data_IF_133668022734
#
_entry.id   IF_133668022734
#
_cell.length_a   1.000
_cell.length_b   1.000
_cell.length_c   1.000
_cell.angle_alpha   90.00
_cell.angle_beta   90.00
_cell.angle_gamma   90.00
#
_symmetry.space_group_name_H-M   'P 1'
#
loop_
_entity.id
_entity.type
_entity.pdbx_description
1 polymer ?
#
# COMPACT_ATOMS: atom_id res chain seq x y z
N UNK A 1 -3.80 8.07 37.70
CA UNK A 1 -3.70 8.35 36.69
C UNK A 1 -2.65 9.70 36.65
N UNK A 2 -1.70 9.20 35.86
CA UNK A 2 -0.03 9.61 35.84
C UNK A 2 -0.50 10.73 34.86
N UNK A 3 0.23 11.74 35.19
CA UNK A 3 0.12 13.45 34.55
C UNK A 3 0.67 12.95 32.98
N UNK A 4 -0.14 13.31 31.97
CA UNK A 4 0.31 13.36 30.62
C UNK A 4 0.82 14.51 30.11
N UNK A 5 1.11 15.23 30.46
CA UNK A 5 1.46 16.97 30.41
C UNK A 5 2.79 16.58 29.12
N UNK A 6 3.09 15.98 28.81
CA UNK A 6 3.91 16.06 27.26
C UNK A 6 4.16 14.49 26.98
N UNK A 7 2.77 13.97 26.55
CA UNK A 7 2.32 12.29 26.52
C UNK A 7 2.76 12.21 24.75
N UNK A 8 3.60 11.45 24.47
CA UNK A 8 4.00 11.37 22.88
C UNK A 8 2.57 10.69 22.86
N UNK A 9 2.02 11.35 21.42
CA UNK A 9 0.70 10.51 20.70
C UNK A 9 0.44 8.98 20.82
N UNK A 10 -0.29 8.39 20.34
CA UNK A 10 -0.40 7.11 20.21
C UNK A 10 0.40 6.87 18.74
N UNK A 11 -0.62 7.16 17.93
CA UNK A 11 -0.50 7.44 16.53
C UNK A 11 0.10 8.88 15.83
N UNK A 12 1.24 8.52 14.53
CA UNK A 12 1.44 9.75 13.91
C UNK A 12 1.08 9.23 12.63
N UNK A 13 0.31 10.42 11.76
CA UNK A 13 0.05 9.84 10.27
C UNK A 13 1.05 10.53 9.91
N UNK A 14 1.76 10.15 8.71
CA UNK A 14 2.38 10.37 7.98
C UNK A 14 2.44 10.62 6.77
N UNK A 15 2.27 11.89 6.28
CA UNK A 15 1.73 12.08 4.78
C UNK A 15 2.47 12.73 3.78
N UNK A 16 2.45 12.80 2.72
CA UNK A 16 3.65 13.58 1.74
C UNK A 16 2.40 14.17 0.97
N UNK A 17 3.07 15.38 0.40
CA UNK A 17 1.83 16.01 -0.62
C UNK A 17 2.77 16.87 -1.41
N UNK A 18 2.54 17.15 -2.96
CA UNK A 18 2.79 17.85 -3.67
C UNK A 18 1.73 18.47 -4.49
N UNK A 19 1.25 19.82 -4.83
CA UNK A 19 0.50 20.71 -5.15
C UNK A 19 -1.12 20.22 -5.87
N UNK A 20 -1.54 19.40 -4.64
CA UNK A 20 -2.70 19.13 -4.77
C UNK A 20 -3.39 19.02 -3.25
N UNK A 21 -3.19 20.26 -3.49
CA UNK A 21 -4.29 21.18 -2.36
C UNK A 21 -5.77 20.60 -2.05
N UNK A 22 -6.92 20.21 -2.83
CA UNK A 22 -8.07 19.83 -3.18
C UNK A 22 -8.08 18.14 -2.30
N UNK A 23 -7.54 17.71 -2.82
CA UNK A 23 -6.96 16.11 -2.24
C UNK A 23 -6.65 15.93 -0.78
N UNK A 24 -5.52 16.77 -0.67
CA UNK A 24 -4.64 17.04 0.85
C UNK A 24 -6.08 17.68 1.79
N UNK A 25 -7.05 18.09 1.47
CA UNK A 25 -7.84 19.34 2.25
C UNK A 25 -8.94 18.33 2.79
N UNK A 26 -9.16 17.39 1.71
CA UNK A 26 -10.14 16.09 1.99
C UNK A 26 -9.61 14.81 2.99
N UNK A 27 -9.16 14.44 2.74
CA UNK A 27 -7.68 13.69 3.77
C UNK A 27 -7.38 14.16 4.64
N UNK A 28 -7.44 15.55 4.89
CA UNK A 28 -7.06 15.96 6.26
C UNK A 28 -8.26 16.48 7.25
N UNK A 29 -9.28 16.45 6.65
CA UNK A 29 -10.81 16.57 6.84
C UNK A 29 -11.38 14.92 7.97
N UNK A 30 -10.89 14.39 6.79
CA UNK A 30 -11.36 12.90 7.29
C UNK A 30 -10.39 12.43 8.27
N UNK A 31 -9.09 12.54 8.31
CA UNK A 31 -8.56 12.60 9.28
C UNK A 31 -8.93 12.93 11.14
N UNK A 32 -9.09 15.09 10.77
CA UNK A 32 -9.74 15.13 11.71
C UNK A 32 -11.21 14.73 12.40
N UNK A 33 -12.01 13.98 11.62
CA UNK A 33 -12.83 13.21 11.98
C UNK A 33 -13.08 11.86 12.63
N UNK A 34 -11.71 11.31 12.47
CA UNK A 34 -11.21 10.26 13.63
C UNK A 34 -11.78 10.49 15.25
N UNK A 35 -12.45 9.55 15.12
CA UNK A 35 -13.47 8.85 16.98
C UNK A 35 -12.33 8.91 17.68
N UNK A 36 -11.11 8.26 17.62
CA UNK A 36 -10.36 8.45 18.55
C UNK A 36 -9.44 9.90 18.46
N UNK A 37 -9.04 10.33 19.26
CA UNK A 37 -8.21 11.92 19.59
C UNK A 37 -6.73 11.69 19.59
N UNK A 38 -6.32 10.93 20.01
CA UNK A 38 -4.52 10.33 20.68
C UNK A 38 -4.05 10.18 19.21
N UNK A 39 -3.58 11.26 18.36
CA UNK A 39 -2.73 11.26 17.52
C UNK A 39 -1.89 12.47 16.99
N UNK A 40 -1.22 12.69 16.07
CA UNK A 40 -0.80 13.55 15.48
C UNK A 40 -0.62 13.47 13.96
N UNK A 41 -0.52 14.46 13.57
CA UNK A 41 -0.56 14.77 11.46
C UNK A 41 0.85 15.15 11.24
N UNK A 42 1.63 14.61 10.77
CA UNK A 42 2.55 14.96 9.96
C UNK A 42 3.39 15.49 8.50
N UNK A 43 2.57 16.20 7.82
CA UNK A 43 2.24 16.79 6.26
C UNK A 43 3.63 17.59 6.08
N UNK A 44 4.54 16.54 5.53
CA UNK A 44 5.47 16.89 4.33
C UNK A 44 5.23 17.34 3.08
N UNK A 45 5.18 18.75 3.42
CA UNK A 45 5.15 19.37 1.70
C UNK A 45 6.38 19.44 0.87
N UNK A 46 6.01 18.68 -0.59
CA UNK A 46 7.41 18.30 -1.09
C UNK A 46 7.32 19.28 -2.22
N UNK A 47 6.35 20.80 -2.12
CA UNK A 47 6.43 21.65 -3.00
C UNK A 47 6.76 23.19 -2.40
N UNK A 48 8.11 23.42 -3.09
CA UNK A 48 9.20 24.53 -2.58
C UNK A 48 8.17 25.84 -2.43
N UNK A 49 6.75 25.90 -3.08
CA UNK A 49 6.12 26.91 -2.63
C UNK A 49 5.14 27.53 -1.61
N UNK A 50 5.34 25.91 -0.96
CA UNK A 50 4.43 25.64 0.51
C UNK A 50 2.91 26.06 -0.38
N UNK A 51 2.48 25.14 -1.50
CA UNK A 51 1.24 25.03 -1.82
C UNK A 51 0.50 24.54 -0.55
N UNK A 52 0.71 23.42 0.71
CA UNK A 52 -0.25 22.97 1.43
C UNK A 52 -0.22 23.83 2.45
N UNK A 53 0.63 25.10 2.87
CA UNK A 53 0.43 25.91 4.11
C UNK A 53 -0.73 26.00 4.78
N UNK A 54 -1.41 26.84 3.36
CA UNK A 54 -2.85 27.34 4.01
C UNK A 54 -3.85 26.38 4.18
N UNK A 55 -3.78 25.09 3.57
CA UNK A 55 -4.49 24.59 3.42
C UNK A 55 -4.44 23.79 5.25
N UNK A 56 -3.12 23.39 5.78
CA UNK A 56 -2.86 22.43 7.05
C UNK A 56 -3.48 23.88 8.38
N UNK A 57 -3.14 25.00 7.97
CA UNK A 57 -2.75 26.19 9.05
C UNK A 57 -4.83 26.43 8.99
N UNK A 58 -5.51 25.98 8.08
CA UNK A 58 -6.91 26.61 7.84
C UNK A 58 -7.48 25.30 8.35
N UNK A 59 -6.88 24.50 9.16
CA UNK A 59 -7.84 23.34 10.03
C UNK A 59 -8.14 23.86 11.99
N UNK A 60 -7.21 24.73 11.93
CA UNK A 60 -6.98 25.50 13.26
C UNK A 60 -6.76 24.47 14.26
N UNK A 61 -6.07 23.28 13.92
CA UNK A 61 -5.91 22.24 14.83
C UNK A 61 -4.36 22.08 15.23
N UNK A 62 -3.98 22.30 16.57
CA UNK A 62 -2.44 21.99 16.86
C UNK A 62 -2.23 20.44 16.42
N UNK A 63 -2.96 19.07 16.36
CA UNK A 63 -2.32 18.39 16.04
C UNK A 63 -2.03 17.95 14.49
N UNK A 64 -2.11 18.76 13.78
CA UNK A 64 -2.11 18.87 12.36
C UNK A 64 -0.41 20.09 12.07
N UNK A 65 0.69 19.07 12.05
CA UNK A 65 2.01 19.67 12.04
C UNK A 65 1.99 19.57 10.41
N UNK A 66 2.97 21.25 9.87
CA UNK A 66 3.07 21.47 8.90
C UNK A 66 4.75 21.83 8.98
N UNK A 67 5.47 21.03 7.74
CA UNK A 67 6.62 20.58 7.11
C UNK A 67 7.11 20.81 5.69
N UNK A 68 7.91 22.48 5.51
CA UNK A 68 8.13 22.38 3.98
C UNK A 68 9.26 21.90 3.64
N UNK A 69 9.20 21.10 2.83
CA UNK A 69 10.63 20.54 2.14
C UNK A 69 11.21 21.98 0.90
N UNK A 70 12.58 22.42 0.93
CA UNK A 70 12.85 23.30 0.65
C UNK A 70 13.06 23.26 -1.11
N UNK A 71 13.33 21.69 -1.44
CA UNK A 71 13.35 21.49 -2.65
C UNK A 71 12.14 20.47 -2.91
N UNK A 72 11.81 19.99 -4.31
CA UNK A 72 11.06 18.70 -4.32
C UNK A 72 12.24 17.07 -4.41
N UNK A 73 12.08 16.48 -3.10
CA UNK A 73 12.94 15.31 -2.76
C UNK A 73 12.57 14.41 -3.29
N UNK A 74 11.42 14.52 -4.49
CA UNK A 74 10.69 13.04 -4.61
C UNK A 74 9.41 12.27 -3.79
N UNK A 75 8.99 11.58 -3.68
CA UNK A 75 7.55 10.71 -3.04
C UNK A 75 8.49 10.60 -1.92
N UNK A 76 9.35 9.29 -1.70
CA UNK A 76 9.86 8.28 -1.37
C UNK A 76 10.48 9.29 0.00
N UNK A 77 11.48 9.84 -0.42
CA UNK A 77 12.11 11.00 0.50
C UNK A 77 10.95 11.65 1.37
N UNK A 78 10.45 12.42 0.64
CA UNK A 78 9.29 13.09 1.80
C UNK A 78 8.29 12.14 2.15
N UNK A 79 8.19 11.02 1.92
CA UNK A 79 7.21 10.60 3.40
C UNK A 79 8.24 9.90 4.07
N UNK A 80 9.88 9.83 4.00
CA UNK A 80 10.48 9.22 5.00
C UNK A 80 10.71 10.40 6.01
N UNK A 81 10.87 11.65 5.54
CA UNK A 81 10.96 13.03 6.20
C UNK A 81 10.02 12.50 7.47
N UNK A 82 8.31 12.32 6.76
CA UNK A 82 7.52 12.08 7.55
C UNK A 82 7.60 11.39 8.74
N UNK A 83 8.02 10.28 8.34
CA UNK A 83 8.47 9.07 9.27
C UNK A 83 9.53 9.36 10.42
N UNK A 84 10.29 10.20 10.01
CA UNK A 84 11.50 10.92 10.69
C UNK A 84 11.14 12.18 12.29
N UNK A 85 10.12 12.79 11.70
CA UNK A 85 9.46 13.58 12.12
C UNK A 85 7.88 13.21 12.72
N UNK A 86 8.18 11.78 12.80
CA UNK A 86 6.79 11.50 13.34
C UNK A 86 6.90 11.17 15.64
N UNK A 87 6.08 11.55 16.41
CA UNK A 87 6.72 10.84 17.73
C UNK A 87 5.64 9.96 18.42
N UNK A 88 4.72 9.86 17.53
CA UNK A 88 3.80 8.65 17.88
C UNK A 88 4.74 7.24 18.33
N UNK A 89 3.88 6.27 19.21
CA UNK A 89 4.51 5.12 19.13
C UNK A 89 3.94 3.94 18.15
N UNK A 90 2.98 4.15 17.29
CA UNK A 90 2.71 3.92 16.28
C UNK A 90 2.89 4.81 14.86
N UNK A 91 2.56 4.57 14.03
CA UNK A 91 2.25 5.25 12.45
C UNK A 91 1.49 4.89 11.50
N UNK A 92 0.76 5.55 10.71
CA UNK A 92 0.09 5.45 9.44
C UNK A 92 0.82 5.95 8.21
N UNK A 93 0.56 5.22 7.47
CA UNK A 93 1.12 6.04 6.05
C UNK A 93 0.36 6.16 4.82
N UNK A 94 -0.18 7.50 4.53
CA UNK A 94 -1.13 7.81 4.01
C UNK A 94 -1.01 8.98 3.21
N UNK A 95 -1.69 8.42 1.97
CA UNK A 95 -1.71 9.65 1.01
C UNK A 95 -2.24 10.81 1.22
N UNK A 96 -2.27 11.63 -0.07
CA UNK A 96 -3.51 12.89 -0.07
C UNK A 96 -4.78 12.32 -0.78
N UNK A 97 -4.92 11.39 -1.11
CA UNK A 97 -5.87 11.14 -2.16
C UNK A 97 -6.67 9.75 -1.61
N UNK A 98 -5.91 8.88 -0.43
CA UNK A 98 -6.79 8.00 0.11
C UNK A 98 -7.48 8.16 1.48
N UNK A 99 -8.78 8.54 1.39
CA UNK A 99 -9.50 9.05 2.64
C UNK A 99 -9.81 7.60 3.58
N UNK A 100 -9.42 7.72 4.89
CA UNK A 100 -10.09 7.07 6.04
C UNK A 100 -10.93 7.12 6.79
N UNK A 101 -11.66 6.58 7.14
CA UNK A 101 -12.76 6.17 8.06
C UNK A 101 -13.01 6.98 9.08
N UNK A 102 -14.13 7.05 9.88
CA UNK A 102 -13.83 7.86 11.41
C UNK A 102 -13.27 7.05 12.45
N UNK A 103 -14.03 5.57 12.09
CA UNK A 103 -13.46 4.48 13.22
C UNK A 103 -12.42 3.74 13.11
N UNK A 104 -11.10 4.50 12.16
CA UNK A 104 -10.14 3.30 11.71
C UNK A 104 -9.21 3.48 13.03
N UNK A 105 -8.85 4.72 13.36
CA UNK A 105 -8.35 4.55 15.06
C UNK A 105 -8.66 4.25 15.91
N UNK A 106 -9.84 4.21 16.13
CA UNK A 106 -10.65 3.29 17.14
C UNK A 106 -10.74 1.49 17.16
N UNK A 107 -10.39 1.15 16.33
CA UNK A 107 -10.87 -0.08 15.53
C UNK A 107 -9.57 -0.61 15.76
N UNK A 108 -8.88 0.10 14.77
CA UNK A 108 -6.91 -0.18 15.26
C UNK A 108 -6.53 -0.40 17.31
N UNK A 109 -7.01 0.85 17.49
CA UNK A 109 -6.20 0.80 18.46
C UNK A 109 -6.78 -0.15 19.93
N UNK A 110 -8.50 -1.11 19.65
CA UNK A 110 -8.99 -1.72 20.15
C UNK A 110 -8.30 -3.33 19.90
N UNK A 111 -7.90 -3.41 18.97
CA UNK A 111 -6.96 -4.29 18.35
C UNK A 111 -5.64 -4.61 19.01
N UNK A 112 -5.06 -3.40 19.08
CA UNK A 112 -3.87 -3.52 19.92
C UNK A 112 -3.77 -3.75 21.54
N UNK A 113 -5.10 -3.72 22.11
CA UNK A 113 -5.29 -3.89 23.41
C UNK A 113 -5.40 -5.01 23.25
N UNK A 114 -6.38 -5.78 22.39
CA UNK A 114 -7.30 -7.10 22.57
C UNK A 114 -5.94 -8.00 22.24
N UNK A 115 -4.72 -7.80 21.52
CA UNK A 115 -4.12 -9.03 20.84
C UNK A 115 -2.76 -7.86 20.54
N UNK A 116 -1.98 -7.46 22.14
CA UNK A 116 -0.64 -7.08 22.22
C UNK A 116 0.49 -7.81 21.28
N UNK A 117 1.67 -6.81 21.01
CA UNK A 117 3.16 -7.31 20.70
C UNK A 117 3.04 -7.74 19.39
N UNK A 118 1.74 -7.43 18.48
CA UNK A 118 2.18 -7.18 16.82
C UNK A 118 3.14 -6.13 16.62
N UNK A 119 3.45 -6.45 15.01
CA UNK A 119 4.19 -5.20 14.48
C UNK A 119 3.50 -4.51 13.92
N UNK A 120 2.26 -4.87 13.01
CA UNK A 120 1.64 -4.31 11.58
C UNK A 120 0.02 -5.01 12.43
N UNK A 121 -0.72 -3.50 12.40
CA UNK A 121 -2.21 -4.16 12.72
C UNK A 121 -2.93 -3.41 11.59
N UNK A 122 -3.80 -4.21 10.36
CA UNK A 122 -4.49 -3.70 9.45
C UNK A 122 -5.63 -3.75 9.63
N UNK A 123 -6.15 -3.33 8.26
CA UNK A 123 -8.32 -3.57 8.51
C UNK A 123 -8.13 -3.80 6.78
N UNK A 124 -9.48 -3.98 6.00
CA UNK A 124 -9.62 -4.08 5.02
C UNK A 124 -9.84 -2.72 4.09
N UNK A 125 -9.97 -2.42 2.60
CA UNK A 125 -10.67 -1.06 2.14
C UNK A 125 -11.52 -1.32 1.47
N UNK A 126 -11.93 -0.24 1.03
CA UNK A 126 -12.63 -0.13 -0.01
C UNK A 126 -12.15 0.54 -1.56
N UNK A 127 -12.59 0.42 -2.47
CA UNK A 127 -11.70 0.98 -3.65
C UNK A 127 -13.37 2.16 -4.53
N UNK A 128 -12.82 2.95 -4.31
CA UNK A 128 -13.35 4.47 -4.97
C UNK A 128 -13.42 4.36 -6.27
N UNK A 129 -14.22 4.24 -7.37
CA UNK A 129 -13.35 4.33 -8.66
C UNK A 129 -14.45 5.60 -9.12
N UNK A 130 -13.36 6.97 -9.00
CA UNK A 130 -13.82 8.45 -9.75
C UNK A 130 -14.24 8.65 -11.13
N UNK A 131 -13.98 7.87 -12.11
CA UNK A 131 -14.11 7.71 -13.40
C UNK A 131 -14.38 6.46 -14.05
N UNK A 132 -15.31 6.76 -15.13
CA UNK A 132 -16.12 5.79 -16.45
C UNK A 132 -14.99 4.58 -16.40
N UNK A 133 -13.58 5.67 -17.21
CA UNK A 133 -12.84 4.85 -17.76
C UNK A 133 -11.97 3.94 -16.81
N UNK A 134 -11.39 4.13 -15.94
CA UNK A 134 -10.94 3.26 -14.72
C UNK A 134 -11.68 1.80 -14.18
N UNK A 135 -12.90 2.51 -13.66
CA UNK A 135 -13.86 1.41 -13.11
C UNK A 135 -14.52 0.57 -14.37
N UNK A 136 -14.42 1.05 -15.78
CA UNK A 136 -14.44 -0.01 -16.92
C UNK A 136 -13.27 -0.88 -16.96
N UNK A 137 -12.39 -0.61 -17.28
CA UNK A 137 -10.82 -1.37 -17.21
C UNK A 137 -10.98 -2.42 -15.63
N UNK A 138 -11.17 -2.18 -15.07
CA UNK A 138 -11.33 -2.74 -13.73
C UNK A 138 -12.68 -3.79 -13.49
N UNK A 139 -13.51 -3.87 -14.38
CA UNK A 139 -14.76 -4.07 -14.10
C UNK A 139 -15.54 -4.05 -13.33
N UNK A 140 -15.50 -3.13 -12.54
CA UNK A 140 -16.49 -2.23 -11.02
C UNK A 140 -17.35 -1.46 -12.09
N UNK A 141 -18.26 -0.81 -10.72
CA UNK A 141 -19.13 0.44 -10.70
C UNK A 141 -18.22 1.39 -10.52
N UNK A 142 -18.60 2.42 -11.12
CA UNK A 142 -18.52 4.18 -10.56
C UNK A 142 -19.23 3.78 -8.92
N UNK A 143 -18.19 4.67 -8.49
CA UNK A 143 -18.39 4.81 -6.91
C UNK A 143 -17.60 3.94 -5.85
N UNK A 144 -18.13 3.20 -5.01
CA UNK A 144 -17.59 2.59 -3.77
C UNK A 144 -17.55 1.29 -4.28
N UNK A 145 -16.73 0.55 -4.44
CA UNK A 145 -16.98 -0.97 -4.18
C UNK A 145 -16.05 -1.91 -3.32
N UNK A 146 -16.71 -2.48 -2.53
CA UNK A 146 -15.58 -3.72 -1.37
C UNK A 146 -14.58 -4.43 -2.16
N UNK A 147 -13.69 -4.20 -1.19
CA UNK A 147 -12.48 -4.51 -1.77
C UNK A 147 -12.16 -5.60 -0.57
N UNK A 148 -12.91 -6.39 0.68
CA UNK A 148 -12.78 -7.20 1.86
C UNK A 148 -12.32 -8.55 0.88
N UNK A 149 -11.53 -8.78 1.88
CA UNK A 149 -11.51 -10.97 1.41
C UNK A 149 -12.66 -11.65 1.69
N UNK A 150 -13.10 -12.58 1.29
CA UNK A 150 -14.49 -13.27 1.29
C UNK A 150 -14.26 -14.24 2.94
N UNK A 151 -13.96 -13.28 3.61
CA UNK A 151 -14.09 -13.74 5.46
C UNK A 151 -15.37 -13.44 5.76
N UNK A 152 -15.65 -13.68 7.03
CA UNK A 152 -16.77 -13.43 7.54
C UNK A 152 -16.03 -11.62 8.38
N UNK A 153 -17.45 -10.73 8.17
CA UNK A 153 -17.01 -9.44 8.48
C UNK A 153 -16.43 -9.53 10.02
N UNK A 154 -15.59 -8.45 9.91
CA UNK A 154 -15.49 -8.78 11.61
C UNK A 154 -14.17 -9.47 12.20
N UNK A 155 -14.20 -10.51 11.09
CA UNK A 155 -13.09 -11.40 11.41
C UNK A 155 -11.79 -11.20 11.41
N UNK A 156 -11.08 -11.83 12.77
CA UNK A 156 -9.29 -11.22 13.27
C UNK A 156 -8.69 -12.21 12.78
N UNK A 157 -7.84 -11.96 12.03
CA UNK A 157 -6.69 -13.15 11.49
C UNK A 157 -5.36 -12.80 12.23
N UNK A 158 -4.88 -13.45 12.74
CA UNK A 158 -3.49 -13.51 13.74
C UNK A 158 -2.97 -14.35 12.51
N UNK A 159 -1.05 -13.11 12.22
CA UNK A 159 -0.30 -14.02 11.33
C UNK A 159 1.28 -13.84 12.43
N UNK A 160 1.68 -14.68 12.87
CA UNK A 160 3.48 -14.85 13.34
C UNK A 160 3.88 -14.44 11.92
N UNK A 161 5.16 -13.18 12.37
CA UNK A 161 6.29 -12.34 11.35
C UNK A 161 6.83 -13.64 10.17
N UNK A 162 7.13 -14.99 10.91
CA UNK A 162 7.12 -16.40 9.14
C UNK A 162 5.59 -16.77 8.60
N UNK A 163 4.84 -16.43 8.68
CA UNK A 163 3.37 -16.99 8.30
C UNK A 163 2.72 -15.51 6.90
N UNK A 164 3.30 -14.02 8.09
CA UNK A 164 2.46 -13.38 7.37
C UNK A 164 3.20 -13.05 6.03
N UNK A 165 4.40 -12.99 5.78
CA UNK A 165 4.90 -13.13 4.55
C UNK A 165 4.60 -13.86 3.12
N UNK A 166 4.33 -15.17 3.84
CA UNK A 166 3.64 -16.09 2.37
C UNK A 166 2.55 -15.94 2.75
N UNK A 167 1.09 -15.15 3.24
CA UNK A 167 0.15 -15.20 3.45
C UNK A 167 -0.11 -13.83 2.55
N UNK A 168 0.32 -12.84 2.60
CA UNK A 168 0.86 -11.34 1.59
C UNK A 168 0.85 -12.07 0.54
N UNK A 169 2.08 -12.22 0.07
CA UNK A 169 2.10 -12.78 -1.28
C UNK A 169 1.61 -13.61 -2.05
N UNK A 170 0.94 -14.60 -1.26
CA UNK A 170 0.04 -15.69 -2.42
C UNK A 170 -1.39 -14.60 -2.12
N UNK A 171 -1.37 -13.75 -1.73
CA UNK A 171 -2.54 -12.74 -2.06
C UNK A 171 -3.83 -13.20 -0.91
N UNK A 172 -3.50 -13.81 -0.05
CA UNK A 172 -5.16 -13.67 0.86
C UNK A 172 -5.50 -12.88 1.16
N UNK A 173 -4.90 -11.83 0.98
CA UNK A 173 -6.07 -10.20 1.50
C UNK A 173 -6.64 -9.90 -0.30
N UNK A 174 -7.75 -9.98 0.34
CA UNK A 174 -8.84 -9.85 -1.79
C UNK A 174 -8.52 -8.14 -1.44
N UNK A 175 -8.12 -7.84 -2.85
CA UNK A 175 -7.58 -6.68 -3.13
C UNK A 175 -6.42 -5.94 -2.89
N UNK A 176 -6.27 -6.30 -1.88
CA UNK A 176 -4.57 -6.37 -1.53
C UNK A 176 -4.66 -5.53 -0.28
N UNK A 177 -3.57 -4.99 0.76
CA UNK A 177 -3.50 -4.50 1.57
C UNK A 177 -3.51 -3.10 1.60
N UNK A 178 -4.27 -1.74 1.77
CA UNK A 178 -3.81 -0.35 1.82
C UNK A 178 -3.08 -0.10 3.24
N UNK A 179 -1.89 0.53 2.97
CA UNK A 179 -1.00 0.94 4.07
C UNK A 179 -1.55 2.11 5.02
N UNK A 180 -2.64 3.20 4.52
CA UNK A 180 -3.58 3.99 5.00
C UNK A 180 -4.43 3.34 6.09
N UNK A 181 -4.87 2.01 6.14
CA UNK A 181 -6.08 1.45 6.58
C UNK A 181 -4.85 0.46 7.84
N UNK A 182 -4.40 0.57 7.97
CA UNK A 182 -3.01 0.13 8.88
C UNK A 182 -2.16 1.04 9.90
N UNK A 183 -2.01 0.36 11.26
CA UNK A 183 -0.70 1.21 11.44
C UNK A 183 0.67 0.30 11.98
N UNK A 184 1.73 0.72 12.05
CA UNK A 184 2.60 0.09 12.33
C UNK A 184 3.71 0.56 13.65
N UNK A 185 3.97 -0.37 14.35
CA UNK A 185 4.90 0.19 15.31
C UNK A 185 6.25 1.14 14.33
N UNK A 186 6.28 2.33 15.50
CA UNK A 186 7.51 3.46 14.66
C UNK A 186 8.98 3.15 14.40
N UNK A 187 9.03 2.17 15.43
CA UNK A 187 10.33 1.41 16.06
C UNK A 187 10.72 0.45 14.65
N UNK A 188 9.71 -0.05 14.13
CA UNK A 188 9.63 -1.52 12.63
C UNK A 188 9.60 -0.34 11.89
N UNK A 189 9.34 0.63 11.28
CA UNK A 189 9.26 1.08 10.31
C UNK A 189 10.96 2.06 9.89
N UNK A 190 11.19 2.32 11.36
CA UNK A 190 12.70 2.69 11.47
C UNK A 190 13.51 2.02 11.23
N UNK A 191 13.45 0.67 11.44
CA UNK A 191 14.21 -0.52 11.72
C UNK A 191 14.26 -1.56 10.21
N UNK A 192 13.17 -0.80 8.89
CA UNK A 192 13.44 -1.28 7.80
C UNK A 192 13.92 -0.31 6.89
N UNK A 193 14.01 1.05 7.27
CA UNK A 193 14.89 1.83 6.78
C UNK A 193 13.26 2.81 6.35
N UNK A 194 12.32 2.83 6.79
CA UNK A 194 11.04 3.48 6.30
C UNK A 194 10.68 3.09 4.90
N UNK A 195 9.90 3.72 4.67
CA UNK A 195 9.19 3.69 2.96
C UNK A 195 10.40 3.09 1.74
N UNK A 196 10.45 2.25 0.65
CA UNK A 196 11.66 1.30 0.33
C UNK A 196 11.92 2.57 -0.58
N UNK A 197 13.23 3.17 -0.93
CA UNK A 197 13.52 4.06 -1.97
C UNK A 197 14.88 3.69 -3.03
N UNK A 198 14.67 2.83 -4.10
CA UNK A 198 14.84 2.44 -5.31
C UNK A 198 14.47 2.61 -7.04
N UNK A 199 14.36 4.31 -6.55
CA UNK A 199 14.16 4.79 -7.63
C UNK A 199 12.76 4.92 -8.71
N UNK A 200 11.53 4.25 -7.77
CA UNK A 200 10.42 4.67 -7.90
C UNK A 200 9.93 4.57 -7.03
N UNK A 201 8.50 4.75 -6.40
CA UNK A 201 7.14 4.35 -5.50
C UNK A 201 6.70 3.06 -5.82
N UNK A 202 6.66 2.22 -7.04
CA UNK A 202 5.57 1.07 -7.30
C UNK A 202 6.58 0.17 -6.69
N UNK A 203 5.30 -0.06 -6.02
CA UNK A 203 5.59 -1.57 -5.31
C UNK A 203 5.88 -1.30 -3.75
N UNK A 204 6.57 0.15 -3.38
CA UNK A 204 7.00 0.61 -2.16
C UNK A 204 6.33 0.53 -1.23
N UNK A 205 4.69 0.62 -1.31
CA UNK A 205 4.17 0.70 0.23
C UNK A 205 3.92 -1.10 0.11
N UNK A 206 4.20 -2.07 -1.01
CA UNK A 206 3.77 -3.48 -0.50
C UNK A 206 4.86 -4.07 0.28
N UNK A 207 6.35 -3.38 -0.43
CA UNK A 207 7.05 -3.81 0.29
C UNK A 207 7.70 -3.83 1.86
N UNK A 208 6.70 -2.16 2.09
CA UNK A 208 6.57 -1.69 3.37
C UNK A 208 5.95 -2.59 4.12
N UNK A 209 4.47 -2.49 3.66
CA UNK A 209 3.64 -3.58 4.50
C UNK A 209 4.29 -5.07 4.49
N UNK A 210 5.35 -5.83 3.66
CA UNK A 210 5.13 -6.59 3.31
C UNK A 210 6.51 -7.08 4.62
N UNK A 211 7.29 -5.75 4.76
CA UNK A 211 8.60 -5.86 5.75
C UNK A 211 7.73 -5.71 7.39
N UNK A 212 6.99 -5.04 7.52
CA UNK A 212 6.74 -4.46 8.68
C UNK A 212 5.86 -6.01 9.13
N UNK A 213 5.17 -6.22 8.96
CA UNK A 213 4.61 -7.28 9.25
C UNK A 213 5.85 -9.10 9.72
N UNK A 214 6.23 -8.85 8.71
CA UNK A 214 7.97 -9.92 9.01
C UNK A 214 8.29 -9.60 10.13
N UNK A 215 8.47 -8.81 10.37
CA UNK A 215 9.49 -8.29 12.21
C UNK A 215 8.90 -8.62 13.42
N UNK A 216 7.23 -8.19 13.53
CA UNK A 216 6.64 -9.17 15.00
C UNK A 216 5.52 -9.79 15.02
N UNK A 217 4.95 -9.82 13.14
CA UNK A 217 3.93 -10.36 12.76
C UNK A 217 2.26 -9.38 12.70
N UNK A 218 1.30 -9.68 12.25
CA UNK A 218 0.41 -9.01 11.91
C UNK A 218 -1.08 -9.42 12.61
N UNK A 219 -2.05 -8.52 13.05
CA UNK A 219 -3.10 -8.64 13.01
C UNK A 219 -4.10 -7.70 11.86
N UNK A 220 -4.93 -8.93 11.28
CA UNK A 220 -5.73 -8.10 10.27
C UNK A 220 -7.02 -8.42 10.86
N UNK A 221 -7.94 -7.23 10.65
CA UNK A 221 -9.34 -7.18 10.86
C UNK A 221 -9.90 -7.36 9.35
N UNK A 222 -11.05 -7.98 9.23
CA UNK A 222 -11.64 -7.94 7.48
C UNK A 222 -12.86 -6.74 8.07
N UNK A 223 -12.91 -5.87 7.80
CA UNK A 223 -13.54 -4.40 7.94
C UNK A 223 -12.82 -3.28 7.24
N UNK A 224 -13.64 -3.07 6.31
CA UNK A 224 -13.20 -1.36 5.53
C UNK A 224 -13.08 -0.57 6.45
N UNK A 225 -11.51 0.35 6.55
CA UNK A 225 -10.84 1.15 7.65
C UNK A 225 -10.60 2.57 6.67
N UNK A 226 -11.00 2.43 5.32
CA UNK A 226 -10.60 3.90 4.44
C UNK A 226 -11.07 3.23 2.90
N UNK A 227 -10.36 4.31 2.34
CA UNK A 227 -10.59 4.22 0.75
C UNK A 227 -9.22 4.11 0.00
N UNK A 228 -9.62 2.95 -1.15
CA UNK A 228 -7.78 3.50 -2.28
C UNK A 228 -9.41 3.96 -3.29
N UNK A 229 -8.63 5.42 -3.30
CA UNK A 229 -9.38 6.34 -4.53
C UNK A 229 -8.52 5.59 -5.82
N UNK A 230 -9.34 5.38 -7.25
CA UNK A 230 -8.72 5.69 -8.42
C UNK A 230 -9.32 6.53 -9.50
N UNK A 231 -8.12 7.18 -9.69
CA UNK A 231 -8.64 8.52 -10.59
C UNK A 231 -7.83 8.85 -11.66
N UNK A 232 -7.37 9.77 -12.73
CA UNK A 232 -6.35 9.69 -13.48
C UNK A 232 -5.16 10.09 -13.11
N UNK A 233 -5.35 11.20 -12.27
CA UNK A 233 -3.97 11.01 -11.66
C UNK A 233 -3.23 10.41 -10.81
N UNK A 234 -3.67 9.17 -10.51
CA UNK A 234 -2.44 8.35 -9.96
C UNK A 234 -1.47 8.22 -10.42
N UNK A 235 -0.37 7.84 -9.64
CA UNK A 235 0.77 7.39 -10.05
C UNK A 235 0.76 6.33 -11.00
N UNK A 236 0.07 5.19 -11.02
CA UNK A 236 -0.02 4.02 -11.08
C UNK A 236 -0.33 4.46 -13.13
N UNK A 237 -1.29 5.08 -13.18
CA UNK A 237 -2.07 5.57 -14.48
C UNK A 237 -1.74 6.38 -15.42
N UNK A 238 -0.71 6.92 -14.63
CA UNK A 238 0.00 8.32 -15.18
C UNK A 238 0.82 7.34 -16.86
N UNK A 239 0.98 7.67 -18.16
CA UNK A 239 1.58 7.20 -18.83
C UNK A 239 3.37 7.45 -18.70
N UNK A 240 3.09 9.07 -18.35
CA UNK A 240 4.74 9.84 -17.56
C UNK A 240 5.49 8.53 -17.01
N UNK A 241 4.78 7.65 -16.08
CA UNK A 241 5.32 6.86 -14.99
C UNK A 241 5.68 5.31 -15.42
N UNK A 242 5.58 5.52 -16.48
CA UNK A 242 5.12 3.97 -16.75
C UNK A 242 7.03 3.45 -16.88
N UNK A 243 8.32 4.39 -17.26
CA UNK A 243 9.40 3.98 -17.37
C UNK A 243 9.78 4.00 -15.90
N UNK A 244 9.31 4.71 -14.99
CA UNK A 244 9.89 4.38 -13.95
C UNK A 244 9.31 3.35 -13.00
N UNK A 245 7.88 2.94 -13.36
CA UNK A 245 7.31 1.69 -12.83
C UNK A 245 8.07 0.62 -12.95
N UNK A 246 8.47 0.73 -14.23
CA UNK A 246 9.39 -0.95 -14.94
C UNK A 246 10.98 -1.46 -13.52
N UNK A 247 11.22 -0.10 -13.00
CA UNK A 247 11.86 -0.28 -11.87
C UNK A 247 11.76 -1.11 -10.49
N UNK A 248 10.48 -0.85 -10.20
CA UNK A 248 9.56 -1.58 -8.92
C UNK A 248 10.17 -2.68 -8.88
N UNK A 249 9.54 -3.40 -9.59
CA UNK A 249 9.98 -5.14 -9.68
C UNK A 249 11.22 -5.83 -9.25
N UNK A 250 12.43 -5.09 -9.66
CA UNK A 250 13.69 -5.81 -9.35
C UNK A 250 14.50 -5.08 -7.84
N UNK A 251 13.73 -3.50 -7.93
CA UNK A 251 14.00 -3.04 -6.52
C UNK A 251 13.38 -3.38 -5.22
N UNK A 252 12.07 -3.88 -5.49
CA UNK A 252 10.89 -4.98 -4.46
C UNK A 252 12.00 -5.69 -4.08
N UNK A 253 12.51 -6.89 -4.86
CA UNK A 253 12.79 -8.13 -4.71
C UNK A 253 14.09 -8.15 -4.36
N UNK A 254 14.92 -7.06 -4.70
CA UNK A 254 16.16 -6.67 -3.88
C UNK A 254 16.38 -5.86 -2.02
N UNK A 255 15.36 -5.20 -2.59
CA UNK A 255 14.91 -4.37 -1.21
C UNK A 255 14.36 -5.65 -0.25
N UNK A 256 13.64 -6.59 -0.39
CA UNK A 256 12.81 -7.29 0.54
C UNK A 256 13.44 -8.54 0.97
N UNK A 257 14.21 -8.85 0.32
CA UNK A 257 15.36 -10.04 0.31
C UNK A 257 16.56 -9.80 1.19
N UNK A 258 17.09 -8.35 1.46
CA UNK A 258 17.93 -7.84 1.78
C UNK A 258 17.77 -7.70 3.18
N UNK A 259 15.80 -7.70 3.76
CA UNK A 259 15.54 -7.09 5.42
C UNK A 259 14.93 -8.25 5.47
N UNK A 260 14.28 -9.23 4.49
CA UNK A 260 13.75 -10.43 5.67
C UNK A 260 15.06 -11.45 6.37
N UNK A 261 14.80 -11.98 7.03
CA UNK A 261 15.99 -12.97 7.66
C UNK A 261 16.17 -13.54 7.03
N UNK A 262 17.40 -14.02 7.33
CA UNK A 262 17.95 -15.58 6.51
C UNK A 262 17.47 -16.81 6.27
N UNK A 263 16.74 -16.84 7.93
CA UNK A 263 15.58 -17.75 8.28
C UNK A 263 14.21 -18.18 7.26
N UNK A 264 14.04 -16.63 7.01
CA UNK A 264 12.54 -16.72 6.63
C UNK A 264 12.84 -16.49 4.51
N UNK A 265 14.26 -16.27 4.32
CA UNK A 265 14.62 -16.35 2.43
C UNK A 265 14.61 -17.78 2.26
N UNK A 266 13.84 -18.61 2.22
CA UNK A 266 13.37 -20.25 2.33
C UNK A 266 13.51 -20.08 0.45
N UNK A 267 13.35 -21.16 0.13
CA UNK A 267 13.03 -21.42 -1.41
C UNK A 267 11.68 -21.39 -2.05
N UNK A 268 11.09 -21.23 -1.37
CA UNK A 268 9.79 -21.31 -0.97
C UNK A 268 9.05 -19.96 -0.80
N UNK A 269 9.88 -18.99 -0.13
CA UNK A 269 9.42 -17.57 0.32
C UNK A 269 10.54 -16.97 -1.08
N UNK A 270 11.38 -17.18 -1.62
CA UNK A 270 11.99 -16.55 -3.35
C UNK A 270 11.27 -16.69 -4.55
N UNK A 271 10.67 -18.16 -4.24
CA UNK A 271 9.62 -18.51 -5.53
C UNK A 271 8.10 -17.77 -5.21
N UNK A 272 7.80 -17.68 -4.09
CA UNK A 272 7.23 -16.66 -3.73
C UNK A 272 6.99 -14.71 -4.06
N UNK A 273 8.07 -13.99 -3.37
CA UNK A 273 8.07 -13.04 -3.95
C UNK A 273 8.93 -12.77 -5.67
N UNK A 274 9.26 -13.86 -5.92
CA UNK A 274 9.11 -13.69 -7.77
C UNK A 274 7.78 -14.03 -8.44
N UNK A 275 6.90 -14.50 -7.86
CA UNK A 275 5.59 -14.94 -8.33
C UNK A 275 4.84 -13.40 -8.47
N UNK A 276 4.65 -13.09 -6.92
CA UNK A 276 4.16 -11.99 -6.98
C UNK A 276 4.63 -10.48 -7.61
N UNK A 277 5.76 -10.34 -7.84
CA UNK A 277 6.20 -9.32 -8.68
C UNK A 277 5.69 -9.37 -10.31
N UNK A 278 6.11 -10.76 -10.65
CA UNK A 278 5.32 -11.60 -11.97
C UNK A 278 3.92 -11.64 -12.11
N UNK A 279 3.30 -11.57 -11.03
CA UNK A 279 1.75 -10.99 -11.19
C UNK A 279 1.59 -9.91 -11.37
N UNK A 280 2.68 -8.84 -10.62
CA UNK A 280 2.05 -7.32 -10.94
C UNK A 280 2.22 -6.98 -12.27
N UNK A 281 3.54 -7.21 -12.71
CA UNK A 281 4.18 -6.77 -13.93
C UNK A 281 3.03 -7.60 -14.90
N UNK A 282 2.43 -8.69 -14.78
CA UNK A 282 1.51 -9.35 -15.66
C UNK A 282 0.28 -8.20 -15.95
N UNK A 283 -0.55 -7.91 -14.67
CA UNK A 283 -0.97 -6.88 -15.04
C UNK A 283 -0.82 -5.75 -15.48
N UNK A 284 -0.13 -5.22 -14.93
CA UNK A 284 0.51 -3.90 -15.80
C UNK A 284 0.54 -4.01 -17.29
N UNK A 285 1.12 -4.71 -18.17
CA UNK A 285 1.52 -5.70 -19.32
C UNK A 285 0.25 -5.46 -19.94
N UNK A 286 -0.84 -5.84 -19.77
CA UNK A 286 -2.07 -6.24 -20.02
C UNK A 286 -2.66 -5.07 -19.77
N UNK A 287 -2.86 -3.65 -19.00
CA UNK A 287 -3.38 -2.98 -18.48
C UNK A 287 -2.99 -1.36 -19.56
N UNK A 288 -1.41 -1.74 -19.75
CA UNK A 288 -0.78 -1.10 -20.52
C UNK A 288 -1.41 -1.32 -22.15
N UNK A 289 -1.14 -2.32 -22.59
CA UNK A 289 -1.91 -3.05 -23.79
C UNK A 289 -3.03 -2.13 -23.91
N UNK A 290 -4.57 -2.87 -23.37
CA UNK A 290 -5.74 -2.40 -23.12
C UNK A 290 -5.76 -0.29 -23.29
N UNK A 291 -4.47 -0.07 -22.78
CA UNK A 291 -4.55 1.60 -23.00
C UNK A 291 -3.87 1.65 -24.35
N UNK A 292 -2.74 1.66 -24.80
CA UNK A 292 -2.25 2.00 -25.62
C UNK A 292 -2.47 1.17 -27.18
N UNK A 293 -2.70 0.20 -27.09
CA UNK A 293 -2.90 -0.93 -28.13
C UNK A 293 -1.82 -1.93 -28.48
N UNK A 294 -1.85 -3.04 -29.15
CA UNK A 294 -0.80 -4.10 -29.43
C UNK A 294 0.50 -3.47 -29.82
N UNK A 295 0.26 -2.41 -30.78
CA UNK A 295 0.83 -1.85 -31.96
C UNK A 295 1.65 -0.67 -31.17
N UNK A 296 1.75 -0.32 -30.14
CA UNK A 296 2.46 0.71 -29.90
C UNK A 296 3.46 0.41 -29.31
N UNK A 297 4.70 1.39 -29.34
CA UNK A 297 5.74 1.44 -28.97
C UNK A 297 5.91 1.35 -27.81
N UNK A 298 4.95 1.55 -26.99
CA UNK A 298 5.75 1.98 -25.32
C UNK A 298 5.54 0.64 -24.99
N UNK A 299 4.19 0.15 -25.77
CA UNK A 299 3.85 -1.14 -24.95
C UNK A 299 5.01 -2.41 -25.36
N UNK A 300 5.50 -2.46 -26.67
CA UNK A 300 6.44 -3.19 -27.46
C UNK A 300 7.91 -2.96 -26.45
N UNK A 301 8.60 -1.65 -25.70
CA UNK A 301 9.34 -1.52 -25.13
C UNK A 301 8.89 -2.10 -23.61
N UNK A 302 7.90 -2.09 -23.02
CA UNK A 302 7.57 -2.64 -21.84
C UNK A 302 7.58 -4.28 -21.71
N UNK A 303 7.12 -4.87 -22.58
CA UNK A 303 7.24 -6.13 -23.58
C UNK A 303 8.94 -6.56 -23.20
N UNK A 304 9.79 -5.99 -23.71
CA UNK A 304 10.84 -6.30 -24.27
C UNK A 304 11.51 -6.66 -22.78
N UNK A 305 11.32 -5.44 -22.12
CA UNK A 305 11.94 -5.04 -20.58
C UNK A 305 11.61 -6.04 -19.84
N UNK A 306 10.19 -6.80 -19.90
CA UNK A 306 9.70 -7.60 -18.89
C UNK A 306 10.52 -8.96 -18.92
N UNK A 307 10.94 -9.63 -20.19
CA UNK A 307 11.91 -10.40 -20.18
C UNK A 307 13.43 -10.28 -19.37
N UNK A 308 13.48 -9.32 -19.68
CA UNK A 308 15.06 -8.88 -19.20
C UNK A 308 15.22 -8.91 -17.68
N UNK A 309 14.19 -8.88 -16.62
CA UNK A 309 14.01 -9.27 -15.61
C UNK A 309 14.37 -11.01 -15.16
N UNK A 310 15.77 -10.96 -14.61
CA UNK A 310 15.76 -12.50 -14.62
C UNK A 310 15.51 -13.76 -13.75
N UNK A 311 15.04 -12.85 -12.59
CA UNK A 311 13.92 -13.76 -11.80
C UNK A 311 12.60 -14.08 -12.74
N UNK A 312 12.19 -13.32 -13.98
CA UNK A 312 10.78 -13.23 -14.34
C UNK A 312 10.91 -14.29 -15.58
N UNK A 313 12.40 -14.71 -16.11
CA UNK A 313 12.46 -15.54 -17.67
C UNK A 313 11.96 -17.07 -17.53
N UNK A 314 11.27 -17.63 -16.12
CA UNK A 314 10.54 -18.68 -16.04
C UNK A 314 8.63 -18.27 -16.25
N UNK A 315 8.85 -17.04 -16.30
CA UNK A 315 7.21 -16.39 -16.49
C UNK A 315 7.18 -16.59 -18.11
N UNK A 316 8.21 -16.67 -19.26
CA UNK A 316 7.64 -16.68 -20.38
C UNK A 316 6.23 -17.20 -21.14
N UNK A 317 6.02 -18.33 -21.01
CA UNK A 317 5.08 -19.05 -21.57
C UNK A 317 3.81 -18.08 -20.62
N UNK A 318 3.75 -17.97 -19.51
CA UNK A 318 2.41 -17.54 -18.71
C UNK A 318 1.87 -15.88 -19.37
N UNK A 319 3.21 -15.38 -19.49
CA UNK A 319 3.03 -13.97 -20.38
C UNK A 319 2.69 -13.80 -21.48
N UNK A 320 3.11 -15.06 -22.45
CA UNK A 320 2.52 -15.08 -23.94
C UNK A 320 0.83 -15.45 -23.63
N UNK A 321 0.88 -16.46 -22.47
CA UNK A 321 -1.11 -16.37 -22.35
C UNK A 321 -1.31 -14.95 -22.05
N UNK A 322 -0.84 -13.96 -21.47
CA UNK A 322 -1.30 -13.05 -20.62
C UNK A 322 -1.50 -12.30 -22.25
N UNK A 323 -0.57 -11.66 -22.93
CA UNK A 323 -0.31 -10.75 -23.80
C UNK A 323 -1.63 -11.29 -25.46
N UNK A 324 -1.69 -12.96 -25.29
CA UNK A 324 -2.19 -13.01 -26.39
C UNK A 324 -3.38 -13.73 -26.15
N UNK A 325 -4.17 -13.45 -24.81
CA UNK A 325 -5.25 -13.91 -24.25
C UNK A 325 -5.31 -13.39 -22.93
N UNK A 326 -5.69 -12.66 -23.15
CA UNK A 326 -6.07 -12.10 -21.73
C UNK A 326 -6.98 -12.35 -20.84
N UNK A 327 -8.49 -12.92 -21.59
CA UNK A 327 -9.31 -13.45 -21.04
C UNK A 327 -8.83 -14.50 -20.51
N UNK A 328 -8.18 -15.27 -21.37
CA UNK A 328 -7.81 -16.81 -20.65
C UNK A 328 -6.72 -16.61 -19.10
N UNK A 329 -6.04 -15.57 -19.35
CA UNK A 329 -5.22 -15.41 -18.42
C UNK A 329 -6.25 -14.62 -16.79
N UNK A 330 -6.81 -13.74 -17.18
CA UNK A 330 -7.96 -13.42 -16.06
C UNK A 330 -8.81 -14.57 -15.52
N UNK A 331 -9.15 -15.56 -16.07
CA UNK A 331 -9.96 -16.79 -15.77
C UNK A 331 -8.71 -17.72 -15.04
N UNK A 332 -7.67 -18.00 -15.51
CA UNK A 332 -6.55 -18.16 -14.79
C UNK A 332 -6.28 -17.75 -13.25
N UNK A 333 -6.17 -16.63 -13.52
CA UNK A 333 -5.98 -15.79 -11.71
C UNK A 333 -7.41 -15.94 -11.19
N UNK A 334 -8.69 -16.01 -11.60
CA UNK A 334 -9.47 -16.18 -10.61
C UNK A 334 -9.64 -17.56 -10.49
N UNK A 335 -9.60 -18.52 -11.03
CA UNK A 335 -9.40 -20.14 -10.58
C UNK A 335 -8.61 -20.16 -9.41
N UNK A 336 -6.99 -19.62 -9.45
CA UNK A 336 -6.25 -19.63 -8.59
C UNK A 336 -6.63 -19.37 -7.35
N UNK A 337 -7.66 -17.86 -7.19
CA UNK A 337 -8.51 -17.37 -6.05
C UNK A 337 -8.95 -18.19 -5.61
N UNK A 338 -9.89 -18.94 -6.59
CA UNK A 338 -11.08 -19.84 -5.86
C UNK A 338 -10.21 -21.33 -5.44
N UNK A 339 -9.18 -21.91 -6.04
CA UNK A 339 -8.77 -22.78 -5.04
C UNK A 339 -7.63 -22.69 -3.76
N UNK A 340 -6.92 -21.53 -3.89
CA UNK A 340 -6.33 -20.97 -2.70
C UNK A 340 -7.14 -20.50 -1.71
N UNK A 341 -8.09 -19.86 -1.82
CA UNK A 341 -9.08 -19.50 -0.61
C UNK A 341 -9.78 -20.84 -0.22
N UNK A 342 -10.25 -21.90 -0.61
CA UNK A 342 -10.38 -23.18 -0.30
C UNK A 342 -9.80 -24.26 0.61
N UNK A 343 -8.22 -23.37 0.25
CA UNK A 343 -6.79 -23.87 1.29
C UNK A 343 -6.75 -23.77 2.52
N UNK A 344 -7.72 -23.18 3.18
CA UNK A 344 -7.97 -22.56 4.63
C UNK A 344 -8.17 -23.86 5.43
N UNK A 345 -7.34 -24.28 6.50
CA UNK A 345 -7.54 -25.21 7.65
C UNK A 345 -8.35 -24.81 8.56
N UNK A 346 -8.52 -23.53 8.65
CA UNK A 346 -9.02 -22.99 10.49
C UNK A 346 -10.87 -23.29 10.34
N UNK A 347 -11.04 -23.80 9.88
CA UNK A 347 -12.63 -24.12 9.85
C UNK A 347 -12.37 -25.21 11.02
N UNK A 348 -12.23 -25.10 12.30
CA UNK A 348 -12.42 -26.31 13.10
C UNK A 348 -12.93 -25.61 14.44
#
# INVERSE_FOLDING_TARGET
>A
MADRNNAQPWVSFCMSTYRRTDFLRTALEGIKAQTFTDFEVVVSDNDPEQSAAAVVSALGDPRFKYFPNVTNLGMVTSFNKSIERATGEFIVMITDDDPVYPEMLQVLHDLTISHPGYGLYIGGHDTFFAGLAQARMAKARIGVNSSLADWELNAVHIYSADEFPMAFLDGRFSGGLLWSTGIVHREIALAIDGFPDYGTPHLADNAFVLLSGAQKGCVHINISLGQRVIHQENYSYSEKNYESIYKGPAGFLDWTQKRLSAASLTFKMQQALTYFVGRDMTVYVISIRKAVGKNNALFEQFRRRFFQLEPLRSWRRKYFIAVHYPNLFELFLALRRVFFSKKNPSRK
#
